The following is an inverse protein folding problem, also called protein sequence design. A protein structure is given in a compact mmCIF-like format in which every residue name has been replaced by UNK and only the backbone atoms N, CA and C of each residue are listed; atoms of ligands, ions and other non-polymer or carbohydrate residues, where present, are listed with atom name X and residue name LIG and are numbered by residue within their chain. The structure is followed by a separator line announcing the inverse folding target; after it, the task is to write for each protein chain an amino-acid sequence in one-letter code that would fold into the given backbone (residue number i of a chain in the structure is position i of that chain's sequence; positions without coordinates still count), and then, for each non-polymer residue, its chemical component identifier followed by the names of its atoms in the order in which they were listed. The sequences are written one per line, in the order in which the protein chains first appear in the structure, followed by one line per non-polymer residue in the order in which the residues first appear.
data_IF_921858898503
#
_entry.id   IF_921858898503
#
_cell.length_a   1.000
_cell.length_b   1.000
_cell.length_c   1.000
_cell.angle_alpha   90.00
_cell.angle_beta   90.00
_cell.angle_gamma   90.00
#
_symmetry.space_group_name_H-M   'P 1'
#
loop_
_entity.id
_entity.type
_entity.pdbx_description
1 polymer ?
#
# COMPACT_ATOMS: atom_id res chain seq x y z
N UNK A 1 -30.29 27.21 -32.22
CA UNK A 1 -30.39 25.86 -31.96
C UNK A 1 -29.38 25.68 -31.77
N UNK A 2 -27.52 26.36 -31.57
CA UNK A 2 -26.65 26.06 -30.93
C UNK A 2 -26.29 26.14 -29.58
N UNK A 3 -26.81 26.47 -29.13
CA UNK A 3 -26.75 26.63 -27.38
C UNK A 3 -27.32 25.12 -26.58
N UNK A 4 -28.20 23.94 -27.18
CA UNK A 4 -28.72 23.17 -26.73
C UNK A 4 -27.83 22.33 -27.25
N UNK A 5 -27.11 22.33 -28.58
CA UNK A 5 -26.43 21.22 -29.12
C UNK A 5 -25.06 21.14 -28.12
N UNK A 6 -24.61 22.02 -27.57
CA UNK A 6 -23.15 22.88 -27.15
C UNK A 6 -23.80 21.97 -25.20
N UNK A 7 -24.83 22.33 -25.03
CA UNK A 7 -25.39 21.56 -23.37
C UNK A 7 -25.56 20.38 -23.19
N UNK A 8 -26.48 19.47 -24.28
CA UNK A 8 -26.20 18.37 -24.55
C UNK A 8 -24.96 17.92 -24.75
N UNK A 9 -23.69 18.36 -25.78
CA UNK A 9 -22.69 17.76 -25.99
C UNK A 9 -22.24 17.84 -24.26
N UNK A 10 -21.95 18.90 -23.88
CA UNK A 10 -21.46 19.25 -22.41
C UNK A 10 -21.72 18.04 -20.96
N UNK A 11 -22.98 17.68 -21.17
CA UNK A 11 -23.37 16.93 -20.48
C UNK A 11 -22.95 15.69 -20.80
N UNK A 12 -23.14 15.03 -22.06
CA UNK A 12 -22.48 13.67 -22.66
C UNK A 12 -20.81 13.45 -22.25
N UNK A 13 -20.34 14.68 -22.31
CA UNK A 13 -18.85 14.40 -21.79
C UNK A 13 -18.50 14.17 -20.46
N UNK A 14 -19.12 15.11 -20.03
CA UNK A 14 -19.46 14.81 -18.43
C UNK A 14 -19.04 13.76 -18.03
N UNK A 15 -20.82 12.92 -18.26
CA UNK A 15 -20.74 11.87 -18.06
C UNK A 15 -20.05 10.72 -18.26
N UNK A 16 -19.58 10.48 -19.55
CA UNK A 16 -18.74 9.85 -19.98
C UNK A 16 -17.11 9.61 -19.20
N UNK A 17 -16.50 10.82 -19.05
CA UNK A 17 -15.32 11.37 -18.96
C UNK A 17 -14.85 11.37 -17.50
N UNK A 18 -16.15 12.26 -16.80
CA UNK A 18 -15.63 12.52 -15.40
C UNK A 18 -15.61 10.86 -14.52
N UNK A 19 -16.18 9.90 -14.77
CA UNK A 19 -15.63 8.73 -13.60
C UNK A 19 -14.47 8.23 -14.11
N UNK A 20 -14.59 8.04 -15.26
CA UNK A 20 -13.03 7.35 -15.63
C UNK A 20 -12.12 8.43 -15.27
N UNK A 21 -11.84 9.46 -15.07
CA UNK A 21 -11.07 10.44 -14.56
C UNK A 21 -10.37 10.02 -13.41
N UNK A 22 -11.90 10.05 -12.43
CA UNK A 22 -12.15 9.81 -10.98
C UNK A 22 -11.00 8.67 -10.57
N UNK A 23 -11.71 8.08 -11.35
CA UNK A 23 -11.00 6.55 -10.91
C UNK A 23 -9.41 6.38 -11.49
N UNK A 24 -9.11 6.95 -12.35
CA UNK A 24 -7.62 7.09 -12.77
C UNK A 24 -6.84 7.41 -11.75
N UNK A 25 -7.66 8.80 -11.19
CA UNK A 25 -6.56 9.58 -10.33
C UNK A 25 -6.66 8.31 -9.16
N UNK A 26 -7.49 7.86 -8.55
CA UNK A 26 -7.35 7.03 -7.38
C UNK A 26 -5.98 5.80 -7.72
N UNK A 27 -6.69 5.06 -9.00
CA UNK A 27 -5.51 4.10 -8.92
C UNK A 27 -4.31 4.42 -9.24
N UNK A 28 -3.64 5.67 -9.27
CA UNK A 28 -2.14 6.26 -9.73
C UNK A 28 -1.72 6.76 -8.19
N UNK A 29 -2.94 7.09 -7.33
CA UNK A 29 -2.24 7.45 -6.01
C UNK A 29 -2.00 6.55 -5.15
N UNK A 30 -2.91 4.87 -5.18
CA UNK A 30 -2.87 3.65 -4.90
C UNK A 30 -1.66 3.16 -5.14
N UNK A 31 -1.06 3.49 -6.37
CA UNK A 31 0.53 2.96 -7.15
C UNK A 31 1.67 4.10 -6.62
N UNK A 32 1.38 5.10 -6.43
CA UNK A 32 2.39 5.54 -5.63
C UNK A 32 3.03 5.39 -4.15
N UNK A 33 1.53 5.47 -3.31
CA UNK A 33 1.33 4.58 -1.66
C UNK A 33 2.35 3.58 -1.72
N UNK A 34 1.68 2.42 -2.36
CA UNK A 34 2.74 1.16 -2.29
C UNK A 34 4.07 1.28 -2.78
N UNK A 35 4.90 2.16 -3.77
CA UNK A 35 6.24 2.57 -4.16
C UNK A 35 6.67 3.63 -2.93
N UNK A 36 5.88 4.07 -2.14
CA UNK A 36 6.70 4.66 -0.49
C UNK A 36 6.52 3.73 0.50
N UNK A 37 6.59 2.68 0.32
CA UNK A 37 6.98 1.45 1.45
C UNK A 37 8.43 1.82 1.71
N UNK A 38 8.96 2.30 2.08
CA UNK A 38 10.21 2.65 2.64
C UNK A 38 10.83 2.24 3.85
N UNK A 39 10.01 0.94 4.19
CA UNK A 39 10.63 0.10 5.41
C UNK A 39 11.59 -0.45 4.51
N UNK A 40 12.77 -0.09 5.12
CA UNK A 40 13.93 -0.32 5.10
C UNK A 40 13.98 -0.69 6.56
N UNK A 41 13.59 -1.89 7.29
CA UNK A 41 13.40 -2.72 7.64
C UNK A 41 14.72 -3.05 8.49
N UNK A 42 15.49 -2.63 9.26
CA UNK A 42 16.64 -2.96 10.11
C UNK A 42 16.40 -4.18 10.27
N UNK A 43 17.32 -4.87 9.70
CA UNK A 43 17.33 -6.71 9.94
C UNK A 43 16.95 -7.09 11.01
N UNK A 44 16.47 -7.33 12.45
CA UNK A 44 16.29 -7.22 13.22
C UNK A 44 16.85 -8.79 13.48
N UNK A 45 18.05 -8.45 14.21
CA UNK A 45 18.91 -9.79 14.77
C UNK A 45 18.23 -10.88 15.90
N UNK A 46 17.64 -11.46 15.11
CA UNK A 46 16.52 -12.56 15.44
C UNK A 46 17.87 -13.61 16.20
N UNK A 47 18.58 -13.35 16.98
CA UNK A 47 19.77 -14.26 17.40
C UNK A 47 18.93 -15.81 17.96
N UNK A 48 19.21 -16.50 17.39
CA UNK A 48 18.76 -17.96 17.79
C UNK A 48 19.01 -18.30 18.79
N UNK A 49 17.99 -17.84 19.98
CA UNK A 49 18.26 -19.03 20.86
C UNK A 49 18.89 -20.06 20.92
N UNK A 50 20.12 -20.56 21.23
CA UNK A 50 20.91 -21.46 21.03
C UNK A 50 20.71 -23.31 20.93
N UNK A 51 19.40 -23.08 21.03
CA UNK A 51 18.99 -24.63 21.42
C UNK A 51 17.93 -25.10 20.84
N UNK A 52 17.87 -24.78 19.39
CA UNK A 52 16.46 -25.50 18.46
C UNK A 52 16.70 -26.37 17.48
N UNK A 53 16.43 -27.32 17.60
CA UNK A 53 17.19 -28.36 16.27
C UNK A 53 15.98 -28.33 15.19
N UNK A 54 16.12 -28.08 14.51
CA UNK A 54 15.49 -28.71 13.03
C UNK A 54 13.48 -28.36 13.02
N UNK A 55 13.19 -27.57 12.24
CA UNK A 55 11.98 -27.34 12.20
C UNK A 55 11.19 -25.63 11.91
N UNK A 56 11.03 -24.61 11.09
CA UNK A 56 10.27 -23.80 11.20
C UNK A 56 10.21 -23.01 12.27
N UNK A 57 10.85 -22.04 12.20
CA UNK A 57 10.96 -20.73 13.63
C UNK A 57 9.65 -20.09 13.91
N UNK A 58 8.68 -20.86 15.10
CA UNK A 58 7.64 -19.56 14.87
C UNK A 58 7.85 -18.75 15.81
N UNK A 59 7.35 -17.42 15.55
CA UNK A 59 7.47 -16.33 15.89
C UNK A 59 6.33 -16.16 16.59
N UNK A 60 6.37 -15.80 18.10
CA UNK A 60 4.96 -15.03 18.36
C UNK A 60 5.34 -13.88 19.03
N UNK A 61 4.23 -12.88 18.89
CA UNK A 61 4.67 -11.64 19.10
C UNK A 61 5.11 -11.01 20.59
N UNK A 62 5.49 -11.66 21.79
CA UNK A 62 6.52 -11.49 22.54
C UNK A 62 7.76 -12.38 22.65
N UNK A 63 8.21 -13.09 21.54
CA UNK A 63 9.61 -12.87 20.97
C UNK A 63 10.39 -12.32 20.40
N UNK A 64 9.24 -11.52 19.21
CA UNK A 64 9.35 -10.32 18.91
C UNK A 64 10.26 -8.99 19.54
N UNK A 65 9.01 -8.56 20.50
CA UNK A 65 9.83 -8.11 21.75
C UNK A 65 11.06 -7.99 22.21
N UNK A 66 10.96 -9.49 22.73
CA UNK A 66 12.57 -9.85 23.61
C UNK A 66 13.51 -9.34 22.25
N UNK A 67 13.40 -9.82 20.92
CA UNK A 67 14.45 -9.57 20.18
C UNK A 67 14.58 -7.69 20.35
N UNK A 68 13.74 -7.37 20.43
CA UNK A 68 13.63 -5.67 20.04
C UNK A 68 14.42 -5.24 21.08
N UNK A 69 14.56 -5.43 22.27
CA UNK A 69 14.87 -5.12 23.31
C UNK A 69 16.40 -5.79 23.35
N UNK A 70 16.79 -6.53 23.03
CA UNK A 70 17.95 -6.49 22.62
C UNK A 70 18.99 -5.89 21.68
N UNK A 71 18.18 -5.38 20.84
CA UNK A 71 18.69 -4.48 19.90
C UNK A 71 18.88 -3.06 21.02
N UNK A 72 17.89 -2.49 21.15
CA UNK A 72 18.00 -0.74 22.03
C UNK A 72 19.73 -1.09 23.13
#
# INVERSE_FOLDING_TARGET
STFITKLVLKAFKATSIAPIKANNSGLRDTLTTKKQRKNASKPLNLQREEEYYGGATFWSPSKFERAREREA
#
